data_IF_937446938077
#
_entry.id   IF_937446938077
#
_cell.length_a   1.000
_cell.length_b   1.000
_cell.length_c   1.000
_cell.angle_alpha   90.00
_cell.angle_beta   90.00
_cell.angle_gamma   90.00
#
_symmetry.space_group_name_H-M   'P 1'
#
loop_
_entity.id
_entity.type
_entity.pdbx_description
1 polymer ?
#
# COMPACT_ATOMS: atom_id res chain seq x y z
N UNK A 1 -16.00 -24.52 -33.50
CA UNK A 1 -15.53 -23.70 -31.76
C UNK A 1 -15.15 -25.24 -31.29
N UNK A 2 -13.65 -24.60 -30.93
CA UNK A 2 -12.83 -26.13 -29.96
C UNK A 2 -13.44 -26.15 -28.24
N UNK A 3 -13.00 -27.33 -27.76
CA UNK A 3 -13.84 -27.59 -26.72
C UNK A 3 -13.80 -26.57 -25.26
N UNK A 4 -14.82 -26.46 -24.24
CA UNK A 4 -14.64 -25.53 -22.98
C UNK A 4 -13.94 -26.89 -22.29
N UNK A 5 -12.71 -27.19 -22.23
CA UNK A 5 -11.97 -28.16 -21.44
C UNK A 5 -10.70 -27.56 -21.22
N UNK A 6 -10.14 -26.39 -21.18
CA UNK A 6 -9.32 -25.64 -20.85
C UNK A 6 -9.38 -24.74 -19.67
N UNK A 7 -10.35 -24.02 -19.25
CA UNK A 7 -10.65 -23.27 -18.09
C UNK A 7 -10.85 -23.98 -16.59
N UNK A 8 -10.12 -25.53 -16.30
CA UNK A 8 -10.71 -26.22 -15.16
C UNK A 8 -9.20 -26.47 -14.30
N UNK A 9 -7.59 -26.47 -15.06
CA UNK A 9 -6.60 -26.60 -14.52
C UNK A 9 -5.35 -25.53 -14.26
N UNK A 10 -6.33 -24.79 -14.19
CA UNK A 10 -6.10 -23.74 -13.15
C UNK A 10 -5.97 -23.51 -11.57
N UNK A 11 -7.03 -24.09 -11.12
CA UNK A 11 -7.49 -24.11 -9.63
C UNK A 11 -6.79 -25.38 -8.43
N UNK A 12 -6.05 -26.07 -9.71
CA UNK A 12 -5.13 -27.10 -8.40
C UNK A 12 -3.55 -27.02 -8.53
N UNK A 13 -2.93 -26.64 -8.85
CA UNK A 13 -1.29 -26.77 -8.96
C UNK A 13 -0.46 -25.13 -8.71
N UNK A 14 -1.43 -24.86 -7.33
CA UNK A 14 -0.28 -23.79 -6.57
C UNK A 14 -0.55 -23.82 -5.47
N UNK A 15 -0.19 -24.58 -4.34
CA UNK A 15 0.46 -24.69 -2.80
C UNK A 15 0.72 -23.15 -2.67
N UNK A 16 -0.52 -22.58 -2.21
CA UNK A 16 0.45 -21.08 -1.93
C UNK A 16 1.15 -21.34 -0.69
N UNK A 17 1.40 -21.75 0.26
CA UNK A 17 1.84 -21.63 1.01
C UNK A 17 3.52 -21.66 1.39
N UNK A 18 4.04 -22.33 0.28
CA UNK A 18 5.38 -22.83 0.78
C UNK A 18 6.60 -21.86 -0.17
N UNK A 19 6.15 -20.93 -1.19
CA UNK A 19 6.48 -19.99 -1.47
C UNK A 19 6.80 -18.34 -0.92
N UNK A 20 6.56 -18.14 -0.36
CA UNK A 20 6.38 -16.52 0.98
C UNK A 20 7.74 -16.73 1.55
N UNK A 21 8.78 -17.89 2.30
CA UNK A 21 10.11 -17.72 3.23
C UNK A 21 10.91 -17.61 1.99
N UNK A 22 10.60 -17.61 0.80
CA UNK A 22 11.76 -17.56 0.47
C UNK A 22 11.98 -15.85 -0.31
N UNK A 23 11.18 -15.66 -0.15
CA UNK A 23 11.13 -13.89 -0.51
C UNK A 23 11.39 -13.01 0.77
N UNK A 24 11.46 -13.68 1.73
CA UNK A 24 11.59 -13.04 2.95
C UNK A 24 13.42 -12.72 2.98
N UNK A 25 14.02 -13.89 1.90
CA UNK A 25 15.53 -14.50 2.33
C UNK A 25 16.24 -13.61 1.43
N UNK A 26 15.71 -13.22 0.25
CA UNK A 26 16.77 -11.89 -0.54
C UNK A 26 16.62 -11.14 0.43
N UNK A 27 17.91 -10.39 1.30
CA UNK A 27 17.73 -9.56 2.46
C UNK A 27 17.63 -8.26 1.08
N UNK A 28 16.72 -7.62 1.36
CA UNK A 28 16.52 -6.14 0.47
C UNK A 28 16.13 -5.36 1.94
N UNK A 29 17.41 -4.69 2.42
CA UNK A 29 17.51 -4.55 3.82
C UNK A 29 16.90 -3.44 4.09
N UNK A 30 15.42 -3.45 4.87
CA UNK A 30 14.63 -2.73 5.44
C UNK A 30 15.30 -1.62 6.11
N UNK A 31 14.55 -0.71 5.43
CA UNK A 31 15.17 0.73 5.15
C UNK A 31 13.98 1.38 6.45
N UNK A 32 14.68 2.58 7.24
CA UNK A 32 13.59 3.85 7.62
C UNK A 32 13.55 4.85 7.25
N UNK A 33 12.16 5.39 7.22
CA UNK A 33 11.63 6.58 6.06
C UNK A 33 12.66 7.64 6.31
N UNK A 34 13.19 7.58 7.23
CA UNK A 34 14.43 8.67 7.31
C UNK A 34 15.58 8.27 6.41
N UNK A 35 16.00 7.06 6.69
CA UNK A 35 17.12 6.71 5.39
C UNK A 35 16.42 6.71 3.85
N UNK A 36 15.54 6.44 3.96
CA UNK A 36 14.91 6.93 2.80
C UNK A 36 15.20 8.29 1.98
N UNK A 37 14.90 8.86 2.64
CA UNK A 37 14.84 10.37 2.28
C UNK A 37 15.38 11.33 2.06
N UNK A 38 16.78 10.43 2.37
CA UNK A 38 17.86 10.87 1.80
C UNK A 38 18.26 10.52 1.11
N UNK A 39 17.99 8.98 0.54
CA UNK A 39 19.22 8.73 -0.07
C UNK A 39 18.10 8.15 -2.05
N UNK A 40 17.14 9.49 -2.03
CA UNK A 40 15.83 9.93 -2.90
C UNK A 40 16.68 10.40 -4.26
N UNK A 41 18.35 10.27 -4.21
CA UNK A 41 18.27 10.80 -5.56
C UNK A 41 19.44 9.98 -6.24
N UNK A 42 19.39 8.50 -6.20
CA UNK A 42 20.43 7.39 -6.62
C UNK A 42 19.33 7.10 -7.33
N UNK A 43 19.32 6.53 -8.81
CA UNK A 43 18.21 5.43 -9.43
C UNK A 43 16.81 5.10 -9.36
N UNK A 44 16.34 4.31 -9.78
CA UNK A 44 15.26 3.48 -9.93
C UNK A 44 14.85 2.30 -8.95
N UNK A 45 15.44 2.47 -7.88
CA UNK A 45 15.80 1.79 -6.94
C UNK A 45 14.62 1.14 -5.55
N UNK A 46 14.55 -0.12 -5.61
CA UNK A 46 13.39 -0.28 -4.74
C UNK A 46 14.18 -0.60 -3.29
N UNK A 47 13.08 -0.46 -2.30
CA UNK A 47 13.49 -0.46 -0.73
C UNK A 47 12.12 -0.98 0.10
N UNK A 48 12.20 -1.78 0.87
CA UNK A 48 11.26 -2.20 1.70
C UNK A 48 11.49 -0.96 3.01
N UNK A 49 10.13 -0.77 3.38
CA UNK A 49 10.02 -0.19 5.09
C UNK A 49 8.86 -0.54 5.53
N UNK A 50 9.18 -0.97 6.92
CA UNK A 50 7.89 -1.18 7.78
C UNK A 50 7.06 0.10 8.58
N UNK A 51 6.07 -0.07 8.28
CA UNK A 51 5.47 1.29 8.67
C UNK A 51 3.70 0.81 9.16
N UNK A 52 3.27 2.13 10.09
CA UNK A 52 1.97 1.94 10.28
C UNK A 52 1.00 2.87 9.37
N UNK A 53 -0.22 2.49 9.03
CA UNK A 53 -0.75 3.41 8.00
C UNK A 53 -1.18 4.73 9.30
N UNK A 54 -1.19 5.59 9.11
CA UNK A 54 -1.77 6.31 10.13
C UNK A 54 -2.64 7.54 9.46
N UNK A 55 -2.86 7.39 8.26
CA UNK A 55 -3.59 8.08 7.44
C UNK A 55 -3.96 8.02 6.21
N UNK A 56 -5.32 8.35 5.41
CA UNK A 56 -5.80 8.22 3.96
C UNK A 56 -5.53 9.59 3.32
N UNK A 57 -5.07 9.93 1.92
CA UNK A 57 -4.82 11.36 1.49
C UNK A 57 -6.18 11.26 0.58
N UNK A 58 -6.34 12.23 0.73
CA UNK A 58 -7.95 12.19 0.26
C UNK A 58 -7.92 13.39 -1.34
N UNK A 59 -6.95 13.94 -1.37
CA UNK A 59 -6.61 15.14 -2.74
C UNK A 59 -7.25 14.66 -3.95
N UNK A 60 -6.84 12.83 -3.96
CA UNK A 60 -7.39 12.46 -5.37
C UNK A 60 -8.11 11.43 -5.32
N UNK A 61 -9.05 10.95 -6.24
CA UNK A 61 -9.73 9.60 -6.30
C UNK A 61 -9.33 8.57 -5.72
N UNK A 62 -9.62 7.43 -5.07
CA UNK A 62 -8.93 5.69 -4.41
C UNK A 62 -8.76 5.07 -5.54
N UNK A 63 -9.19 5.71 -6.79
CA UNK A 63 -9.06 4.82 -8.08
C UNK A 63 -9.21 5.01 -9.21
N UNK A 64 -9.15 4.66 -10.34
CA UNK A 64 -8.59 5.28 -11.81
C UNK A 64 -9.20 4.49 -12.86
N UNK A 65 -9.88 4.33 -13.42
CA UNK A 65 -10.14 3.72 -15.24
C UNK A 65 -9.26 3.40 -15.59
N UNK A 66 -9.05 1.89 -15.74
CA UNK A 66 -7.85 0.66 -16.11
C UNK A 66 -8.67 0.87 -17.69
N UNK A 67 -7.68 0.29 -18.67
CA UNK A 67 -7.60 0.07 -20.16
C UNK A 67 -7.62 -1.44 -19.82
N UNK A 68 -8.92 -1.76 -20.37
CA UNK A 68 -9.14 -3.66 -20.28
C UNK A 68 -7.57 -4.56 -21.05
N UNK A 69 -6.94 -3.70 -22.22
CA UNK A 69 -5.96 -3.91 -22.76
C UNK A 69 -4.17 -4.33 -21.94
N UNK A 70 -3.93 -2.74 -21.45
CA UNK A 70 -2.70 -2.87 -21.09
C UNK A 70 -2.76 -2.36 -19.54
N UNK A 71 -3.60 -2.36 -18.42
CA UNK A 71 -4.49 -1.63 -17.03
C UNK A 71 -3.92 -0.76 -17.08
N UNK A 72 -3.59 0.65 -17.85
CA UNK A 72 -2.97 1.93 -17.62
C UNK A 72 -4.20 2.75 -17.45
N UNK A 73 -4.14 4.09 -17.21
CA UNK A 73 -5.36 4.67 -16.55
C UNK A 73 -5.50 5.70 -18.05
N UNK A 74 -7.02 5.78 -17.82
CA UNK A 74 -7.95 5.90 -19.15
C UNK A 74 -8.75 7.46 -19.10
N UNK A 75 -7.99 7.82 -20.27
CA UNK A 75 -9.06 9.63 -19.80
C UNK A 75 -10.19 9.73 -20.69
N UNK A 76 -11.58 10.57 -20.17
CA UNK A 76 -12.59 10.63 -20.73
C UNK A 76 -11.99 11.82 -21.66
N UNK A 77 -12.04 12.13 -22.72
CA UNK A 77 -12.09 13.10 -23.83
C UNK A 77 -13.76 13.40 -24.61
N UNK A 78 -14.32 14.08 -24.61
CA UNK A 78 -15.96 14.46 -25.46
C UNK A 78 -16.30 13.51 -24.86
N UNK A 79 -16.32 12.57 -24.32
CA UNK A 79 -17.74 11.52 -23.31
C UNK A 79 -17.12 9.80 -23.49
N UNK A 80 -15.65 9.96 -24.92
CA UNK A 80 -15.06 8.82 -24.87
C UNK A 80 -14.00 8.71 -24.18
N UNK A 81 -13.73 7.49 -24.20
CA UNK A 81 -13.17 6.52 -22.93
C UNK A 81 -11.98 6.47 -24.24
N UNK A 82 -10.62 7.14 -23.64
CA UNK A 82 -9.36 6.92 -24.60
C UNK A 82 -8.14 6.29 -23.65
N UNK A 83 -7.50 5.45 -24.02
CA UNK A 83 -6.41 4.70 -23.38
C UNK A 83 -4.98 5.57 -24.62
N UNK A 84 -4.34 6.46 -23.52
CA UNK A 84 -3.48 7.38 -23.72
C UNK A 84 -2.05 6.15 -24.16
N UNK A 85 -1.94 5.23 -23.68
CA UNK A 85 -0.77 4.40 -23.92
C UNK A 85 -0.93 3.53 -25.06
N UNK A 86 -2.10 3.20 -25.31
CA UNK A 86 -2.58 2.21 -27.03
C UNK A 86 -3.62 2.50 -27.43
N UNK A 87 -3.94 4.11 -27.42
CA UNK A 87 -4.29 4.67 -28.58
C UNK A 87 -5.65 4.27 -28.84
N UNK A 88 -6.41 3.22 -27.63
CA UNK A 88 -7.48 2.60 -28.29
C UNK A 88 -8.86 3.36 -27.22
N UNK A 89 -9.73 3.48 -28.17
CA UNK A 89 -11.14 3.61 -26.84
C UNK A 89 -11.27 2.61 -26.82
N UNK A 90 -11.85 2.41 -25.69
CA UNK A 90 -12.79 1.79 -24.75
C UNK A 90 -13.77 1.70 -23.96
N UNK A 91 -14.62 1.17 -23.79
CA UNK A 91 -15.69 0.96 -22.93
C UNK A 91 -15.21 0.47 -21.39
N UNK A 92 -14.52 0.02 -21.15
CA UNK A 92 -13.80 -0.71 -19.85
C UNK A 92 -14.32 0.20 -18.39
N UNK A 93 -15.13 -0.60 -17.91
CA UNK A 93 -15.56 -0.22 -16.78
C UNK A 93 -14.99 -0.96 -15.13
N UNK A 94 -13.22 -1.07 -15.64
CA UNK A 94 -12.39 -1.43 -14.83
C UNK A 94 -12.17 -0.70 -13.96
N UNK A 95 -12.37 -0.41 -12.59
CA UNK A 95 -11.71 0.26 -11.73
C UNK A 95 -10.75 -0.37 -11.05
N UNK A 96 -9.38 0.24 -11.04
CA UNK A 96 -8.33 0.00 -10.36
C UNK A 96 -7.96 0.61 -8.95
N UNK A 97 -7.59 0.52 -7.63
CA UNK A 97 -7.53 1.24 -6.68
C UNK A 97 -5.70 1.92 -7.62
N UNK A 98 -5.67 3.25 -6.83
CA UNK A 98 -4.65 4.31 -6.87
C UNK A 98 -4.83 4.99 -4.82
N UNK A 99 -4.63 4.21 -3.82
CA UNK A 99 -4.64 4.96 -3.03
C UNK A 99 -3.54 5.20 -2.42
N UNK A 100 -4.17 6.69 -1.89
CA UNK A 100 -2.48 6.92 -1.23
C UNK A 100 -2.92 7.51 0.46
N UNK A 101 -1.72 6.41 0.97
CA UNK A 101 -1.77 6.37 2.32
C UNK A 101 -0.80 6.84 2.78
N UNK A 102 -0.99 7.72 4.29
CA UNK A 102 0.05 8.24 4.98
C UNK A 102 0.61 7.14 6.09
N UNK A 103 2.07 6.77 5.74
CA UNK A 103 2.70 5.62 6.79
C UNK A 103 3.58 6.54 7.57
N UNK A 104 3.72 5.90 8.94
CA UNK A 104 4.52 6.27 9.87
C UNK A 104 5.44 4.68 10.08
N UNK A 105 6.98 5.44 10.21
CA UNK A 105 8.02 4.29 11.51
C UNK A 105 8.54 4.27 12.60
N UNK A 106 8.04 5.88 12.92
CA UNK A 106 8.97 6.22 14.47
C UNK A 106 9.99 7.36 14.19
N UNK A 107 10.56 7.21 12.88
CA UNK A 107 11.75 7.68 12.40
C UNK A 107 10.79 8.85 11.61
N UNK A 108 10.04 8.90 10.87
CA UNK A 108 9.55 9.98 9.97
C UNK A 108 7.94 9.55 9.43
N UNK A 109 7.48 10.34 8.24
CA UNK A 109 6.30 9.70 8.03
C UNK A 109 6.14 10.42 6.47
N UNK A 110 5.28 9.48 5.92
CA UNK A 110 5.64 9.34 4.04
C UNK A 110 4.43 9.19 3.66
N UNK A 111 3.97 9.83 2.62
CA UNK A 111 2.59 9.45 1.72
C UNK A 111 3.47 8.47 0.35
N UNK A 112 2.44 7.66 0.58
CA UNK A 112 2.71 6.54 -0.39
C UNK A 112 1.52 5.87 -1.28
N UNK A 113 1.77 5.89 -2.70
CA UNK A 113 0.48 5.05 -3.38
C UNK A 113 0.60 3.97 -3.77
N UNK A 114 -0.27 3.60 -3.40
CA UNK A 114 -0.77 2.32 -3.16
C UNK A 114 -0.87 1.60 -4.48
N UNK A 115 -0.38 0.83 -5.38
CA UNK A 115 -0.65 -0.35 -6.50
C UNK A 115 -2.34 -1.13 -5.70
N UNK A 116 -3.31 -1.13 -7.25
CA UNK A 116 -4.19 -2.23 -7.45
C UNK A 116 -3.88 -3.03 -6.49
N UNK A 117 -3.08 -3.58 -6.71
CA UNK A 117 -2.37 -5.41 -5.94
C UNK A 117 -2.11 -4.81 -4.77
N UNK A 118 -1.40 -4.15 -4.06
CA UNK A 118 -1.07 -3.54 -3.13
C UNK A 118 -2.37 -3.19 -1.92
N UNK A 119 -3.47 -2.13 -2.45
CA UNK A 119 -4.10 -1.81 -2.10
C UNK A 119 -5.44 -3.21 -1.63
N UNK A 120 -5.74 -4.01 -2.70
CA UNK A 120 -6.59 -5.43 -2.38
C UNK A 120 -6.11 -6.00 -1.29
N UNK A 121 -4.54 -6.41 -1.48
CA UNK A 121 -4.06 -7.00 -0.20
C UNK A 121 -4.18 -5.95 1.66
N UNK A 122 -4.13 -5.21 1.16
CA UNK A 122 -4.44 -4.05 2.49
C UNK A 122 -5.75 -3.77 3.19
N UNK A 123 -6.28 -3.73 1.99
CA UNK A 123 -7.88 -3.40 2.18
C UNK A 123 -8.79 -4.80 2.38
N UNK A 124 -8.46 -5.40 1.66
CA UNK A 124 -9.25 -7.01 1.55
C UNK A 124 -10.25 -7.38 0.48
N UNK A 125 -10.58 -6.33 -0.06
CA UNK A 125 -11.82 -6.06 -1.12
C UNK A 125 -11.29 -5.82 -2.37
N UNK A 126 -11.65 -6.13 -3.60
CA UNK A 126 -11.52 -5.83 -4.70
C UNK A 126 -12.45 -4.69 -5.08
N UNK A 127 -11.27 -3.57 -5.88
CA UNK A 127 -12.23 -2.24 -6.20
C UNK A 127 -12.98 -2.55 -6.94
N UNK A 128 -13.50 -3.43 -8.08
CA UNK A 128 -14.76 -3.31 -8.08
C UNK A 128 -16.21 -3.22 -7.30
N UNK A 129 -15.75 -4.16 -6.04
CA UNK A 129 -16.95 -4.15 -5.20
C UNK A 129 -16.86 -3.09 -3.96
N UNK A 130 -15.89 -2.59 -4.05
CA UNK A 130 -16.36 -1.09 -3.53
C UNK A 130 -17.11 -0.10 -4.31
N UNK A 131 -16.61 0.22 -5.63
CA UNK A 131 -17.25 0.41 -6.83
C UNK A 131 -18.41 0.44 -6.99
N UNK A 132 -18.87 -1.23 -6.83
CA UNK A 132 -20.28 -1.24 -6.61
C UNK A 132 -21.36 -1.20 -5.36
N UNK A 133 -20.27 -0.85 -4.52
CA UNK A 133 -21.46 -0.76 -3.43
C UNK A 133 -21.15 1.22 -3.25
N UNK A 134 -20.32 1.63 -3.50
CA UNK A 134 -21.06 3.17 -3.43
C UNK A 134 -20.92 4.03 -4.64
N UNK A 135 -20.73 3.47 -5.97
CA UNK A 135 -20.91 4.16 -6.91
C UNK A 135 -19.45 4.53 -7.62
N UNK A 136 -19.16 4.85 -8.90
CA UNK A 136 -17.86 5.16 -9.07
C UNK A 136 -18.43 6.98 -9.22
N UNK A 137 -19.20 7.72 -8.67
CA UNK A 137 -19.21 9.16 -8.45
C UNK A 137 -18.48 9.11 -7.15
N UNK A 138 -18.33 8.47 -6.42
CA UNK A 138 -17.93 8.57 -4.94
C UNK A 138 -16.27 8.29 -5.55
N UNK A 139 -15.24 9.34 -5.06
CA UNK A 139 -13.96 9.66 -5.00
C UNK A 139 -13.51 9.34 -3.81
N UNK A 140 -13.65 9.60 -2.38
CA UNK A 140 -13.04 8.95 -1.51
C UNK A 140 -13.64 7.44 -1.22
N UNK A 141 -12.88 6.79 -0.44
CA UNK A 141 -13.04 5.64 0.34
C UNK A 141 -13.89 5.64 1.16
N UNK A 142 -14.82 4.70 1.38
CA UNK A 142 -15.28 4.48 2.47
C UNK A 142 -15.07 4.49 3.62
N UNK A 143 -15.88 5.43 4.42
CA UNK A 143 -15.24 5.43 6.17
C UNK A 143 -14.41 4.35 6.87
N UNK A 144 -15.68 3.30 6.34
CA UNK A 144 -15.83 1.64 7.31
C UNK A 144 -14.17 0.92 6.50
N UNK A 145 -14.02 1.42 5.55
CA UNK A 145 -12.58 0.82 4.68
C UNK A 145 -11.44 1.74 5.60
N UNK A 146 -11.37 2.97 5.32
CA UNK A 146 -10.80 3.97 5.76
C UNK A 146 -10.40 3.36 7.50
N UNK A 147 -10.83 3.05 8.10
CA UNK A 147 -11.28 2.98 9.81
C UNK A 147 -10.51 1.40 9.96
N UNK A 148 -10.71 0.45 9.05
CA UNK A 148 -10.02 -0.88 8.95
C UNK A 148 -8.92 -0.70 8.83
N UNK A 149 -8.05 0.11 7.90
CA UNK A 149 -7.33 0.15 7.10
C UNK A 149 -5.90 0.49 8.68
N UNK A 150 -6.70 1.89 8.76
CA UNK A 150 -5.87 2.93 9.91
C UNK A 150 -5.03 2.16 10.87
N UNK A 151 -4.12 2.56 11.31
CA UNK A 151 -3.54 1.65 12.25
C UNK A 151 -2.58 0.27 11.85
N UNK A 152 -3.22 -0.44 10.61
CA UNK A 152 -2.18 -1.53 10.05
C UNK A 152 -1.31 -1.39 9.50
N UNK A 153 -0.17 -2.72 10.14
CA UNK A 153 0.94 -2.49 9.99
C UNK A 153 1.65 -3.26 9.15
N UNK A 154 2.20 -2.97 8.29
CA UNK A 154 2.89 -4.04 7.08
C UNK A 154 4.54 -3.40 6.46
N UNK A 155 5.26 -4.04 5.61
CA UNK A 155 5.88 -4.06 4.96
C UNK A 155 5.47 -3.35 3.74
N UNK A 156 6.08 -2.33 3.12
CA UNK A 156 5.86 -1.76 1.68
C UNK A 156 7.14 -2.18 0.92
N UNK A 157 7.03 -2.50 -0.44
CA UNK A 157 7.70 -2.45 -1.39
C UNK A 157 7.91 -1.00 -2.35
N UNK A 158 8.71 -0.03 -1.40
CA UNK A 158 8.72 1.04 -2.20
C UNK A 158 9.53 1.74 -3.26
N UNK A 159 9.22 2.05 -4.67
CA UNK A 159 9.89 2.27 -6.06
C UNK A 159 9.59 3.91 -6.18
N UNK A 160 11.03 4.08 -5.97
CA UNK A 160 11.40 5.15 -6.17
C UNK A 160 11.73 5.34 -8.33
N UNK A 161 11.07 6.95 -8.31
CA UNK A 161 11.54 7.11 -9.90
C UNK A 161 12.20 8.27 -10.18
N UNK A 162 13.30 8.31 -10.68
CA UNK A 162 13.80 9.82 -10.96
C UNK A 162 13.25 10.56 -11.42
N UNK A 163 11.81 10.39 -12.58
CA UNK A 163 11.02 11.13 -13.02
C UNK A 163 10.00 11.62 -12.14
N UNK A 164 9.89 11.94 -11.20
CA UNK A 164 8.85 11.71 -10.04
C UNK A 164 8.59 13.48 -9.84
N UNK A 165 7.63 14.57 -10.47
CA UNK A 165 7.48 15.63 -10.86
C UNK A 165 7.15 16.65 -9.66
N UNK A 166 6.74 15.46 -8.70
CA UNK A 166 6.06 15.45 -7.17
C UNK A 166 6.97 15.26 -6.11
N UNK A 167 7.67 15.63 -5.40
CA UNK A 167 8.90 15.09 -4.92
C UNK A 167 8.55 14.39 -3.71
N UNK A 168 7.41 13.91 -3.33
CA UNK A 168 6.36 13.14 -2.11
C UNK A 168 5.86 12.19 -2.44
N UNK A 169 5.68 11.69 -3.32
CA UNK A 169 4.30 10.27 -3.79
C UNK A 169 5.66 9.10 -4.26
N UNK A 170 5.73 8.33 -2.88
CA UNK A 170 5.93 7.02 -3.91
C UNK A 170 5.20 5.74 -4.37
N UNK A 171 5.41 4.74 -5.19
CA UNK A 171 4.93 3.90 -5.73
C UNK A 171 5.28 2.57 -4.64
N UNK A 172 3.82 2.32 -4.15
CA UNK A 172 4.20 0.86 -3.57
C UNK A 172 3.80 -0.52 -4.55
N UNK A 173 4.65 -1.44 -5.51
CA UNK A 173 4.63 -2.09 -6.24
C UNK A 173 3.69 -3.72 -5.25
N UNK A 174 4.42 -3.82 -4.03
CA UNK A 174 4.53 -5.15 -3.32
C UNK A 174 4.30 -4.44 -1.50
N UNK A 175 3.35 -5.52 -0.98
CA UNK A 175 3.28 -5.36 0.78
C UNK A 175 3.08 -6.90 1.20
N UNK A 176 3.61 -6.73 2.23
CA UNK A 176 3.35 -7.73 3.08
C UNK A 176 2.89 -7.86 4.57
N UNK A 177 1.84 -8.21 5.04
CA UNK A 177 1.28 -8.30 6.35
C UNK A 177 1.75 -9.34 7.38
N UNK A 178 2.68 -10.07 7.06
CA UNK A 178 3.13 -11.17 7.69
C UNK A 178 3.11 -11.62 8.84
N UNK A 179 2.40 -11.66 10.13
CA UNK A 179 2.85 -11.00 11.06
C UNK A 179 4.09 -11.50 11.98
N UNK A 180 4.49 -12.42 11.39
CA UNK A 180 6.23 -13.68 11.78
C UNK A 180 7.34 -12.38 10.98
N UNK A 181 6.61 -12.07 9.99
CA UNK A 181 8.20 -11.08 9.52
C UNK A 181 7.91 -9.55 10.18
N UNK A 182 6.53 -9.22 10.51
CA UNK A 182 6.37 -7.32 11.02
C UNK A 182 7.26 -7.62 12.69
N UNK A 183 7.14 -8.92 13.29
CA UNK A 183 7.22 -8.84 14.57
C UNK A 183 9.18 -8.75 14.91
N UNK A 184 9.60 -9.21 13.41
CA UNK A 184 11.23 -9.44 13.97
C UNK A 184 11.65 -7.88 13.48
N UNK A 185 10.92 -7.42 12.50
CA UNK A 185 11.26 -5.78 12.16
C UNK A 185 10.44 -4.78 13.05
N UNK A 186 9.59 -4.87 14.23
CA UNK A 186 9.22 -4.21 15.25
C UNK A 186 10.17 -4.38 16.09
N UNK A 187 10.86 -5.62 16.59
CA UNK A 187 12.02 -5.81 17.67
C UNK A 187 12.99 -4.84 17.48
N UNK A 188 13.57 -4.80 16.00
CA UNK A 188 14.94 -4.52 15.58
C UNK A 188 15.13 -2.82 15.49
N UNK A 189 13.32 -2.44 14.72
CA UNK A 189 13.28 -0.87 14.30
C UNK A 189 12.79 -0.36 14.94
N UNK A 190 11.92 -0.49 15.71
CA UNK A 190 11.31 0.25 17.04
C UNK A 190 12.15 0.83 18.54
N UNK A 191 12.09 1.53 18.49
CA UNK A 191 12.83 1.82 20.18
C UNK A 191 12.14 1.46 21.75
N UNK A 192 12.73 0.41 22.21
CA UNK A 192 11.65 -0.24 23.52
C UNK A 192 12.11 1.13 24.50
N UNK A 193 10.31 1.48 24.77
CA UNK A 193 10.03 2.60 25.58
C UNK A 193 10.71 2.18 26.58
N UNK A 194 11.74 3.62 27.27
CA UNK A 194 12.50 2.83 28.45
C UNK A 194 11.51 3.02 29.70
N UNK A 195 11.04 2.07 30.28
CA UNK A 195 10.97 2.37 31.96
C UNK A 195 9.64 2.49 31.95
N UNK A 196 9.43 1.34 33.09
CA UNK A 196 8.42 1.47 34.14
C UNK A 196 9.09 2.70 34.64
N UNK A 197 8.00 3.31 34.99
CA UNK A 197 7.75 4.42 36.13
C UNK A 197 7.43 3.81 37.50
N UNK A 198 8.51 3.14 38.20
CA UNK A 198 8.31 2.81 39.73
C UNK A 198 7.49 4.18 40.12
N UNK A 199 5.83 3.84 40.82
CA UNK A 199 5.73 4.71 41.84
C UNK A 199 6.54 4.95 42.86
N UNK A 200 7.36 5.18 43.19
CA UNK A 200 8.43 5.02 44.14
C UNK A 200 7.74 6.40 45.32
N UNK A 201 6.98 6.34 46.24
CA UNK A 201 6.02 6.91 47.35
C UNK A 201 6.54 8.80 47.26
N UNK A 202 6.65 9.57 47.35
CA UNK A 202 6.76 11.05 47.57
C UNK A 202 6.01 11.91 49.36
N UNK A 203 6.59 10.98 50.43
CA UNK A 203 5.80 11.57 51.52
C UNK A 203 5.34 12.81 51.70
N UNK A 204 4.46 13.20 51.98
CA UNK A 204 4.12 14.75 52.17
C UNK A 204 4.33 15.10 53.20
N UNK A 205 5.31 16.18 53.23
CA UNK A 205 6.05 16.58 54.53
C UNK A 205 4.39 17.90 54.86
N UNK A 206 4.45 17.89 56.18
CA UNK A 206 3.28 18.47 57.01
C UNK A 206 4.00 19.90 56.87
N UNK A 207 3.21 20.82 56.29
CA UNK A 207 3.84 22.29 56.69
C UNK A 207 2.94 22.43 58.14
N UNK A 208 2.95 23.52 59.17
CA UNK A 208 2.98 23.77 60.32
C UNK A 208 2.04 25.10 59.73
#
# INVERSE_FOLDING_TARGET
MPPLARALQWENDMEFHEVYPLFAQKAAEVSTIKCLTRMMNENDQKYWIYGTVVGVETTKPFWYLACFVCGKGVEVVDGRRICGHCGLETNSDIYKYDLDVVVADGTGVINLTLSDGASVRLIGEDTHDVIAYQGSRVKTLPPFIEDEILGKRALFEVVFRSEATDVRRFNVSRLSEDEEVLEQYELKYLPKGKGEVEAGGLKRRRIV
#
